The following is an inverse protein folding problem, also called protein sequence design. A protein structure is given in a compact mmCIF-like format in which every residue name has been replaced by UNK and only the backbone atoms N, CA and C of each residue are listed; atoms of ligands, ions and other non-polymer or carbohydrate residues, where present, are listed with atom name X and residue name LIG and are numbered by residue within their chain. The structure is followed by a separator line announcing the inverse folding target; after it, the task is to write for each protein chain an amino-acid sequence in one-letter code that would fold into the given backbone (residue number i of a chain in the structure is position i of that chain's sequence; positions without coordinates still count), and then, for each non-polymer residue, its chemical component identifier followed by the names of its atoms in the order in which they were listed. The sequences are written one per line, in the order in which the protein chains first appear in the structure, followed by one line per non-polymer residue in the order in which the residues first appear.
data_IF_565038832245
#
_entry.id   IF_565038832245
#
_cell.length_a   1.000
_cell.length_b   1.000
_cell.length_c   1.000
_cell.angle_alpha   90.00
_cell.angle_beta   90.00
_cell.angle_gamma   90.00
#
_symmetry.space_group_name_H-M   'P 1'
#
loop_
_entity.id
_entity.type
_entity.pdbx_description
1 polymer ?
#
# COMPACT_ATOMS: atom_id res chain seq x y z
N UNK A 1 0.90 2.39 9.84
CA UNK A 1 0.57 1.25 8.73
C UNK A 1 1.78 1.05 8.29
N UNK A 2 2.72 0.00 8.26
CA UNK A 2 3.35 -0.18 9.68
C UNK A 2 2.47 -1.31 10.39
N UNK A 3 1.07 -1.99 9.80
CA UNK A 3 -0.03 -2.31 10.51
C UNK A 3 -0.83 -3.46 9.73
N UNK A 4 -0.34 -4.20 8.99
CA UNK A 4 -0.11 -5.94 8.54
C UNK A 4 1.10 -6.62 9.33
N UNK A 5 2.04 -5.89 9.89
CA UNK A 5 3.04 -7.18 10.28
C UNK A 5 2.52 -7.45 11.64
N UNK A 6 1.75 -6.74 12.54
CA UNK A 6 1.14 -6.67 13.93
C UNK A 6 0.43 -8.27 14.11
N UNK A 7 -0.19 -8.47 12.99
CA UNK A 7 -1.40 -9.49 13.49
C UNK A 7 -1.03 -11.18 13.76
N UNK A 8 0.39 -11.38 14.33
CA UNK A 8 0.31 -12.76 14.19
C UNK A 8 0.93 -12.96 16.21
N UNK A 9 1.20 -11.73 17.17
CA UNK A 9 1.06 -12.28 18.38
C UNK A 9 -0.23 -11.91 19.53
N UNK A 10 -1.34 -11.83 19.06
CA UNK A 10 -2.35 -11.40 20.25
C UNK A 10 -2.94 -13.11 20.19
N UNK A 11 -2.09 -14.14 20.87
CA UNK A 11 -3.10 -15.21 21.88
C UNK A 11 -2.80 -14.72 23.13
N UNK A 12 -3.73 -14.21 24.21
CA UNK A 12 -4.46 -14.23 25.21
C UNK A 12 -3.45 -13.03 26.44
N UNK A 13 -4.31 -12.47 27.09
CA UNK A 13 -3.89 -12.02 28.73
C UNK A 13 -2.99 -10.88 28.38
N UNK A 14 -3.42 -9.59 28.50
CA UNK A 14 -3.13 -8.84 29.08
C UNK A 14 -4.08 -7.55 29.19
N UNK A 15 -5.29 -7.24 29.60
CA UNK A 15 -6.25 -6.20 30.09
C UNK A 15 -5.77 -6.25 31.43
N UNK A 16 -4.39 -4.80 31.57
CA UNK A 16 -4.86 -4.26 32.62
C UNK A 16 -3.31 -3.69 33.27
N UNK A 17 -3.44 -2.20 32.66
CA UNK A 17 -2.94 -1.22 33.54
C UNK A 17 -2.98 -0.06 32.75
N UNK A 18 -3.63 1.24 32.44
CA UNK A 18 -3.47 2.25 32.42
C UNK A 18 -4.93 2.78 33.64
N UNK A 19 -4.29 3.23 34.10
CA UNK A 19 -4.54 3.96 35.73
C UNK A 19 -5.28 5.12 35.67
N UNK A 20 -6.01 4.96 36.49
CA UNK A 20 -6.97 6.15 37.20
C UNK A 20 -6.95 7.44 36.88
N UNK A 21 -8.37 7.67 36.32
CA UNK A 21 -9.71 8.93 36.37
C UNK A 21 -8.86 10.39 36.82
N UNK A 22 -10.10 11.28 37.19
CA UNK A 22 -11.29 11.09 36.12
C UNK A 22 -11.93 12.18 35.89
N UNK A 23 -12.75 12.88 34.64
CA UNK A 23 -13.69 13.24 34.57
C UNK A 23 -14.67 13.87 33.93
N UNK A 24 -16.09 14.09 34.62
CA UNK A 24 -17.42 14.06 34.41
C UNK A 24 -18.49 13.92 33.03
N UNK A 25 -19.36 13.01 32.82
CA UNK A 25 -19.73 13.01 31.10
C UNK A 25 -21.39 13.96 31.76
N UNK A 26 -21.32 14.66 30.38
CA UNK A 26 -22.56 15.58 30.47
C UNK A 26 -23.54 14.94 29.29
N UNK A 27 -24.68 14.33 29.15
CA UNK A 27 -25.58 14.11 28.38
C UNK A 27 -26.30 15.39 27.82
N UNK A 28 -26.04 15.10 26.58
CA UNK A 28 -26.81 16.05 25.53
C UNK A 28 -27.21 15.30 24.28
N UNK A 29 -28.42 15.72 23.93
CA UNK A 29 -29.59 15.01 23.30
C UNK A 29 -29.21 15.11 21.75
N UNK A 30 -29.80 13.81 20.88
CA UNK A 30 -29.79 13.52 20.03
C UNK A 30 -30.77 14.67 18.92
N UNK A 31 -30.58 15.46 17.83
CA UNK A 31 -31.94 16.15 16.86
C UNK A 31 -31.32 14.32 15.80
N UNK A 32 -32.13 13.72 15.72
CA UNK A 32 -32.40 13.12 14.40
C UNK A 32 -33.04 14.12 12.85
N UNK A 33 -32.42 14.23 11.96
CA UNK A 33 -32.99 14.97 10.76
C UNK A 33 -33.02 13.92 9.82
N UNK A 34 -34.10 13.48 9.11
CA UNK A 34 -34.33 12.84 8.12
C UNK A 34 -33.82 13.34 6.76
N UNK A 35 -33.19 12.48 5.96
CA UNK A 35 -33.00 13.24 4.62
C UNK A 35 -33.80 13.73 3.56
N UNK A 36 -33.33 14.56 3.03
CA UNK A 36 -34.88 15.00 1.97
C UNK A 36 -33.67 14.93 0.75
N UNK A 37 -34.08 13.95 -0.23
CA UNK A 37 -33.67 13.41 -1.70
C UNK A 37 -33.57 14.72 -2.39
N UNK A 38 -31.93 15.24 -2.15
CA UNK A 38 -31.40 16.55 -3.04
C UNK A 38 -30.27 15.61 -3.87
N UNK A 39 -30.66 16.08 -5.10
CA UNK A 39 -29.75 15.79 -6.53
C UNK A 39 -28.94 16.89 -5.81
N UNK A 40 -27.52 16.88 -5.93
CA UNK A 40 -26.47 17.47 -5.76
C UNK A 40 -25.62 16.73 -6.39
N UNK A 41 -25.06 17.76 -7.66
CA UNK A 41 -23.66 17.90 -8.31
C UNK A 41 -22.58 18.45 -6.92
N UNK A 42 -21.82 17.67 -6.56
CA UNK A 42 -21.10 17.32 -5.06
C UNK A 42 -19.39 18.11 -5.84
N UNK A 43 -19.81 19.22 -5.88
CA UNK A 43 -18.60 20.19 -6.24
C UNK A 43 -17.61 19.66 -4.95
N UNK A 44 -16.74 19.08 -4.73
CA UNK A 44 -16.04 18.57 -3.95
C UNK A 44 -15.31 20.08 -3.90
N UNK A 45 -15.02 20.39 -2.80
CA UNK A 45 -14.15 22.14 -2.63
C UNK A 45 -13.75 21.74 -1.61
N UNK A 46 -12.21 22.31 -2.20
CA UNK A 46 -10.70 22.23 -2.03
C UNK A 46 -10.38 23.12 -0.90
N UNK A 47 -11.51 24.16 -0.89
CA UNK A 47 -11.09 25.37 0.33
C UNK A 47 -11.84 24.79 1.67
N UNK A 48 -12.09 23.50 2.03
CA UNK A 48 -12.99 22.97 3.15
C UNK A 48 -11.39 22.09 3.52
N UNK A 49 -10.39 21.89 2.35
CA UNK A 49 -9.52 20.84 2.88
C UNK A 49 -8.68 21.78 3.34
N UNK A 50 -8.27 22.35 2.74
CA UNK A 50 -7.01 23.54 3.17
C UNK A 50 -7.62 23.98 4.25
N UNK A 51 -8.65 24.45 4.93
CA UNK A 51 -9.07 25.09 5.92
C UNK A 51 -8.88 23.87 6.69
N UNK A 52 -9.56 22.53 7.01
CA UNK A 52 -9.12 21.13 7.69
C UNK A 52 -7.82 21.56 8.03
N UNK A 53 -6.68 21.14 7.09
CA UNK A 53 -5.36 20.73 7.44
C UNK A 53 -5.03 22.25 7.91
N UNK A 54 -5.22 23.77 7.46
CA UNK A 54 -4.33 24.42 8.14
C UNK A 54 -4.88 24.72 9.20
N UNK A 55 -6.09 24.37 10.23
CA UNK A 55 -6.72 24.75 11.66
C UNK A 55 -6.11 23.60 12.64
N UNK A 56 -5.90 22.85 11.54
CA UNK A 56 -5.32 21.16 12.54
C UNK A 56 -3.56 20.81 12.63
N UNK A 57 -3.14 22.13 11.73
CA UNK A 57 -1.37 21.88 11.80
C UNK A 57 -0.55 21.76 11.11
N UNK A 58 -1.12 21.29 9.54
CA UNK A 58 -0.85 20.70 8.52
C UNK A 58 -0.57 21.95 7.09
N UNK A 59 0.73 22.05 7.52
CA UNK A 59 1.11 23.63 6.92
C UNK A 59 1.67 23.15 5.54
N UNK A 60 2.44 22.21 5.10
CA UNK A 60 3.45 21.50 4.26
C UNK A 60 2.50 20.52 3.45
N UNK A 61 1.50 21.76 2.10
CA UNK A 61 1.02 21.20 1.70
C UNK A 61 1.22 22.20 0.12
N UNK A 62 0.83 21.72 -0.91
CA UNK A 62 0.64 22.44 -2.27
C UNK A 62 -0.44 23.07 -3.25
N UNK A 63 -0.83 23.63 -3.63
CA UNK A 63 -1.78 23.81 -4.21
C UNK A 63 -2.42 23.73 -5.78
N UNK A 64 -2.39 22.61 -6.63
CA UNK A 64 -2.13 22.17 -8.22
C UNK A 64 -3.17 23.30 -8.71
N UNK A 65 -2.69 23.78 -9.40
CA UNK A 65 -2.03 24.05 -10.62
C UNK A 65 -1.01 24.89 -11.18
N UNK A 66 -0.64 26.01 -9.98
CA UNK A 66 0.15 27.13 -9.92
C UNK A 66 1.87 26.92 -9.39
N UNK A 67 1.71 26.11 -8.57
CA UNK A 67 2.91 25.84 -7.79
C UNK A 67 3.53 24.10 -8.14
N UNK A 68 4.65 24.42 -9.05
CA UNK A 68 5.92 23.69 -9.65
C UNK A 68 5.07 22.37 -10.05
N UNK A 69 4.86 21.74 -11.11
CA UNK A 69 5.24 20.70 -11.72
C UNK A 69 6.26 19.70 -11.04
N UNK A 70 7.26 20.22 -10.54
CA UNK A 70 8.58 19.82 -10.45
C UNK A 70 8.46 19.22 -8.75
N UNK A 71 7.11 19.10 -8.02
CA UNK A 71 6.96 18.17 -6.87
C UNK A 71 6.09 17.09 -7.11
N UNK A 72 5.44 17.17 -8.33
CA UNK A 72 4.53 16.35 -8.33
C UNK A 72 5.49 15.02 -9.29
N UNK A 73 6.20 15.16 -10.31
CA UNK A 73 7.03 15.08 -11.21
C UNK A 73 8.49 14.09 -10.40
N UNK A 74 8.70 14.70 -8.94
CA UNK A 74 9.96 14.26 -8.71
C UNK A 74 10.25 12.85 -8.13
N UNK A 75 8.90 12.19 -8.00
CA UNK A 75 9.00 11.10 -7.58
C UNK A 75 8.41 9.82 -8.27
N UNK A 76 7.67 10.22 -9.60
CA UNK A 76 6.95 9.39 -10.68
C UNK A 76 8.49 8.54 -11.46
N UNK A 77 8.61 6.95 -10.84
CA UNK A 77 9.34 6.63 -11.67
C UNK A 77 9.24 5.87 -12.67
N UNK A 78 7.83 5.13 -13.09
CA UNK A 78 7.61 5.33 -14.51
C UNK A 78 6.84 6.81 -14.97
N UNK A 79 8.09 6.85 -16.24
CA UNK A 79 7.48 7.91 -17.02
C UNK A 79 5.97 8.18 -17.55
N UNK A 80 5.92 6.84 -17.75
CA UNK A 80 4.09 6.87 -18.54
C UNK A 80 2.71 7.37 -17.86
N UNK A 81 2.95 7.50 -16.92
CA UNK A 81 2.19 8.15 -15.88
C UNK A 81 2.36 9.78 -15.14
N UNK A 82 3.34 10.24 -15.88
CA UNK A 82 3.55 11.79 -16.44
C UNK A 82 2.87 12.06 -17.64
N UNK A 83 2.21 11.40 -18.65
CA UNK A 83 1.44 12.15 -19.61
C UNK A 83 0.34 12.73 -19.01
N UNK A 84 -0.12 13.78 -19.89
CA UNK A 84 -1.43 14.70 -19.86
C UNK A 84 -2.77 13.96 -19.42
N UNK A 85 -3.02 12.85 -20.45
CA UNK A 85 -3.88 11.61 -20.29
C UNK A 85 -4.70 11.64 -19.11
N UNK A 86 -3.43 11.32 -17.83
CA UNK A 86 -3.50 10.97 -16.52
C UNK A 86 -4.23 11.99 -15.63
N UNK A 87 -5.20 12.19 -14.70
CA UNK A 87 -5.86 13.14 -13.72
C UNK A 87 -4.30 13.26 -12.66
N UNK A 88 -4.67 14.76 -12.44
CA UNK A 88 -3.68 15.39 -11.76
C UNK A 88 -4.23 15.21 -10.33
N UNK A 89 -3.41 15.28 -9.43
CA UNK A 89 -4.40 15.45 -7.81
C UNK A 89 -4.57 16.98 -7.93
N UNK A 90 -5.68 16.76 -6.67
CA UNK A 90 -6.05 18.33 -6.48
C UNK A 90 -5.29 18.97 -5.14
N UNK A 91 -4.24 18.13 -4.87
CA UNK A 91 -2.91 18.93 -3.79
C UNK A 91 -2.13 17.66 -3.66
N UNK A 92 -0.69 18.16 -3.31
CA UNK A 92 0.32 17.17 -2.11
C UNK A 92 0.31 17.52 -0.95
N UNK A 93 -0.15 16.73 0.09
CA UNK A 93 0.46 16.58 1.19
C UNK A 93 1.79 16.30 1.87
N UNK A 94 2.65 16.89 2.70
CA UNK A 94 3.77 16.45 3.18
C UNK A 94 3.99 15.93 4.38
N UNK A 95 3.00 15.37 4.96
CA UNK A 95 3.24 15.07 6.34
C UNK A 95 4.61 15.26 7.28
N UNK A 96 4.75 15.68 8.44
CA UNK A 96 6.07 15.64 8.71
C UNK A 96 6.13 15.09 10.16
N UNK A 97 4.75 14.12 10.70
CA UNK A 97 5.02 13.63 11.58
C UNK A 97 3.82 12.56 12.07
N UNK A 98 3.31 11.27 12.49
CA UNK A 98 2.14 10.28 12.13
C UNK A 98 1.21 11.17 13.00
N UNK A 99 0.96 12.39 13.67
CA UNK A 99 -0.49 13.37 13.52
C UNK A 99 -1.03 13.82 12.77
N UNK A 100 0.43 14.73 11.77
CA UNK A 100 0.03 15.07 10.91
C UNK A 100 -0.86 14.25 9.67
N UNK A 101 0.03 13.16 9.57
CA UNK A 101 -0.27 12.13 8.11
C UNK A 101 -2.11 11.65 9.09
N UNK A 102 -1.95 11.26 9.95
CA UNK A 102 -4.03 11.13 10.56
C UNK A 102 -4.63 12.18 10.55
N UNK A 103 -4.52 13.26 11.05
CA UNK A 103 -4.84 14.69 10.65
C UNK A 103 -5.28 14.84 9.36
N UNK A 104 -4.31 14.45 7.67
CA UNK A 104 -4.75 14.60 6.66
C UNK A 104 -5.11 13.45 6.12
N UNK A 105 -5.44 12.01 6.70
CA UNK A 105 -6.47 11.20 6.14
C UNK A 105 -7.35 11.97 6.85
N UNK A 106 -7.69 12.15 8.11
CA UNK A 106 -9.26 12.90 8.94
C UNK A 106 -10.01 14.19 7.30
N UNK A 107 -8.66 14.89 7.18
CA UNK A 107 -8.83 15.64 6.25
C UNK A 107 -9.81 15.19 5.27
N UNK A 108 -9.32 14.78 4.65
CA UNK A 108 -9.73 13.76 3.59
C UNK A 108 -10.54 13.17 3.33
N UNK A 109 -11.24 12.18 4.12
CA UNK A 109 -12.30 11.68 4.53
C UNK A 109 -13.34 12.60 4.48
N UNK A 110 -13.50 13.91 5.56
CA UNK A 110 -14.28 14.75 5.55
C UNK A 110 -15.08 15.43 4.31
N UNK A 111 -13.86 15.19 3.52
CA UNK A 111 -14.15 16.24 1.94
C UNK A 111 -14.16 15.17 0.74
N UNK A 112 -14.41 13.58 0.65
CA UNK A 112 -14.83 12.72 -0.47
C UNK A 112 -13.69 12.50 -0.88
N UNK A 113 -12.17 12.66 -0.66
CA UNK A 113 -11.28 12.60 -1.47
C UNK A 113 -11.25 11.48 -1.36
N UNK A 114 -10.21 11.26 -2.73
CA UNK A 114 -9.42 9.84 -2.95
C UNK A 114 -8.12 9.78 -2.41
N UNK A 115 -8.00 9.19 -1.01
CA UNK A 115 -6.51 9.35 -0.95
C UNK A 115 -5.05 8.07 -1.67
N UNK A 116 -4.43 8.85 -2.26
CA UNK A 116 -3.15 8.22 -2.77
C UNK A 116 -2.15 8.53 -2.23
N UNK A 117 -1.45 7.23 -1.43
CA UNK A 117 -0.31 7.01 -0.37
C UNK A 117 1.01 7.25 -1.45
N UNK A 118 1.83 8.18 -1.14
CA UNK A 118 3.20 7.34 -2.26
C UNK A 118 4.07 7.50 -1.14
N UNK A 119 5.26 6.52 -0.99
CA UNK A 119 6.24 6.45 -0.64
C UNK A 119 7.38 6.85 -2.07
N UNK A 120 8.36 5.64 -1.90
CA UNK A 120 9.46 6.03 -3.38
C UNK A 120 9.14 6.04 -4.89
N UNK A 121 7.29 5.88 -5.09
CA UNK A 121 6.63 6.27 -5.82
C UNK A 121 7.00 4.78 -7.13
N UNK A 122 7.47 4.07 -6.68
CA UNK A 122 7.91 2.33 -8.16
C UNK A 122 6.45 1.80 -8.04
N UNK A 123 5.61 2.01 -8.64
CA UNK A 123 4.04 1.48 -8.47
C UNK A 123 3.95 1.48 -9.94
N UNK A 124 3.99 -0.10 -10.51
CA UNK A 124 4.74 -0.39 -12.58
C UNK A 124 2.70 0.24 -12.53
N UNK A 125 2.11 0.29 -12.31
CA UNK A 125 0.24 0.94 -12.27
C UNK A 125 0.17 2.33 -12.03
N UNK A 126 1.65 2.91 -11.31
CA UNK A 126 1.34 4.62 -11.50
C UNK A 126 0.23 4.64 -10.03
N UNK A 127 -0.21 3.69 -9.26
CA UNK A 127 -1.19 3.44 -8.26
C UNK A 127 -1.37 4.51 -6.96
N UNK A 128 0.16 5.09 -7.25
CA UNK A 128 0.65 5.93 -5.82
C UNK A 128 0.38 7.39 -6.30
N UNK A 129 0.28 7.59 -7.81
CA UNK A 129 -0.13 8.74 -8.24
C UNK A 129 -0.81 9.61 -9.19
N UNK A 130 -1.88 8.39 -9.41
CA UNK A 130 -2.92 8.89 -10.41
C UNK A 130 -4.25 7.84 -9.61
N UNK A 131 -5.34 8.72 -9.95
CA UNK A 131 -6.77 7.97 -9.60
C UNK A 131 -8.28 8.34 -10.87
N UNK A 132 -8.68 8.04 -10.93
CA UNK A 132 -10.10 8.27 -11.94
C UNK A 132 -11.14 8.90 -11.16
N UNK A 133 -11.26 9.48 -9.69
CA UNK A 133 -11.88 10.25 -9.59
C UNK A 133 -10.65 11.38 -8.52
N UNK A 134 -11.28 12.60 -8.06
CA UNK A 134 -10.75 13.43 -7.93
C UNK A 134 -9.67 13.08 -5.85
N UNK A 135 -8.86 13.08 -6.63
CA UNK A 135 -7.40 12.38 -5.37
C UNK A 135 -6.76 13.43 -4.81
N UNK A 136 -6.27 13.01 -3.36
CA UNK A 136 -5.28 13.78 -3.19
C UNK A 136 -3.81 12.91 -2.76
N UNK A 137 -2.65 13.58 -3.08
CA UNK A 137 -1.59 12.43 -2.72
C UNK A 137 -1.32 13.16 -1.60
N UNK A 138 -1.03 11.98 -0.84
CA UNK A 138 -0.31 11.91 0.84
C UNK A 138 0.98 11.35 0.66
N UNK A 139 2.38 12.55 0.27
CA UNK A 139 3.52 11.93 -0.01
C UNK A 139 4.38 11.84 1.25
N UNK A 140 4.15 10.57 1.44
CA UNK A 140 5.24 10.30 2.65
C UNK A 140 7.37 10.63 2.56
N UNK A 141 7.35 11.13 1.68
CA UNK A 141 8.95 11.63 2.30
C UNK A 141 9.96 12.67 2.93
N UNK A 142 8.82 12.89 3.83
CA UNK A 142 9.24 13.83 4.98
C UNK A 142 9.33 12.49 6.00
N UNK A 143 8.24 11.58 6.28
CA UNK A 143 8.69 10.57 6.95
C UNK A 143 9.89 9.36 6.99
N UNK A 144 10.53 9.81 6.80
CA UNK A 144 12.35 8.90 6.14
C UNK A 144 13.29 9.33 7.14
N UNK A 145 12.66 8.48 8.32
CA UNK A 145 13.79 8.06 9.81
C UNK A 145 13.54 7.27 9.76
N UNK A 146 14.94 6.50 9.96
CA UNK A 146 15.66 4.90 10.27
C UNK A 146 16.44 5.17 11.58
N UNK A 147 15.98 4.28 12.44
CA UNK A 147 16.31 4.72 14.11
C UNK A 147 17.30 2.58 14.18
N UNK A 148 18.38 2.78 14.55
CA UNK A 148 18.78 1.24 14.57
C UNK A 148 19.14 0.97 16.08
N UNK A 149 18.57 0.02 16.00
CA UNK A 149 18.96 -0.68 18.18
C UNK A 149 19.92 -1.59 17.92
N UNK A 150 21.12 -1.72 17.62
CA UNK A 150 22.56 -1.98 17.75
C UNK A 150 22.04 -3.63 19.09
N UNK A 151 21.54 -3.13 19.99
CA UNK A 151 21.76 -4.35 21.38
C UNK A 151 20.07 -5.43 20.85
N UNK A 152 19.52 -4.87 19.97
CA UNK A 152 18.04 -5.63 20.21
C UNK A 152 18.78 -6.10 18.10
N UNK A 153 18.86 -5.72 17.72
CA UNK A 153 19.51 -5.81 16.15
C UNK A 153 17.95 -5.82 15.03
N UNK A 154 17.57 -4.47 15.68
CA UNK A 154 16.29 -3.99 15.40
C UNK A 154 16.69 -2.54 14.57
N UNK A 155 15.32 -2.25 13.91
CA UNK A 155 15.35 -1.10 13.54
C UNK A 155 13.96 -0.56 13.61
N UNK A 156 13.51 1.07 13.55
CA UNK A 156 12.15 1.24 13.27
C UNK A 156 12.62 2.29 12.54
N UNK A 157 11.59 2.06 10.99
CA UNK A 157 12.05 2.47 9.64
C UNK A 157 10.83 3.34 9.39
N UNK A 158 10.63 4.33 8.97
CA UNK A 158 9.56 5.40 8.81
C UNK A 158 9.40 5.27 7.52
N UNK A 159 8.06 5.41 6.59
CA UNK A 159 7.70 4.30 5.51
C UNK A 159 8.01 5.40 4.53
N UNK A 160 8.39 6.33 4.54
CA UNK A 160 9.20 7.40 3.57
C UNK A 160 10.25 6.90 3.21
N UNK A 161 11.13 6.45 3.67
CA UNK A 161 12.37 5.71 3.89
C UNK A 161 12.60 4.95 2.43
N UNK A 162 13.23 5.34 1.64
CA UNK A 162 14.31 4.58 0.79
C UNK A 162 14.68 3.53 1.12
N UNK A 163 14.94 2.15 0.09
CA UNK A 163 15.71 0.77 0.71
C UNK A 163 16.72 1.53 0.47
N UNK A 164 17.62 2.43 -0.59
CA UNK A 164 18.79 3.08 -0.15
C UNK A 164 19.44 3.51 1.22
N UNK A 165 18.53 4.41 1.56
CA UNK A 165 18.39 5.68 2.86
C UNK A 165 18.36 3.62 4.30
N UNK A 166 17.65 2.86 4.37
CA UNK A 166 17.58 1.87 5.27
C UNK A 166 19.43 1.09 4.87
N UNK A 167 19.46 0.85 3.83
CA UNK A 167 20.97 0.07 3.46
C UNK A 167 22.05 0.83 4.16
N UNK A 168 22.08 2.32 3.64
CA UNK A 168 23.39 3.48 3.82
C UNK A 168 22.78 3.54 5.84
N UNK A 169 21.91 3.60 6.37
CA UNK A 169 22.27 3.33 7.96
C UNK A 169 22.63 2.36 8.49
N UNK A 170 22.33 1.06 8.13
CA UNK A 170 22.52 -0.01 8.83
C UNK A 170 24.02 -0.79 8.43
N UNK A 171 24.87 -0.09 7.36
CA UNK A 171 26.18 -0.14 7.08
C UNK A 171 26.58 1.37 7.70
N UNK A 172 26.42 2.15 8.00
CA UNK A 172 26.92 3.05 8.67
C UNK A 172 27.01 2.73 10.55
N UNK A 173 26.04 2.05 10.65
CA UNK A 173 25.61 1.25 12.09
C UNK A 173 26.86 0.37 12.34
N UNK A 174 26.42 -0.85 11.57
CA UNK A 174 27.65 -2.25 11.43
C UNK A 174 28.02 -2.81 10.00
N UNK A 175 28.75 -2.83 10.29
CA UNK A 175 29.33 -4.14 9.45
C UNK A 175 29.34 -5.78 9.02
N UNK A 176 28.45 -6.04 10.02
CA UNK A 176 28.13 -7.34 9.96
C UNK A 176 26.05 -7.27 9.75
N UNK A 177 25.88 -6.37 10.30
CA UNK A 177 23.92 -6.45 9.97
C UNK A 177 24.02 -6.25 8.17
N UNK A 178 22.46 -6.69 8.12
CA UNK A 178 22.07 -6.44 6.79
C UNK A 178 20.46 -6.69 6.88
N UNK A 179 19.69 -6.01 5.67
CA UNK A 179 18.07 -6.48 5.86
C UNK A 179 17.90 -6.77 4.13
N UNK A 180 16.78 -7.78 4.26
CA UNK A 180 16.54 -8.54 3.19
C UNK A 180 15.27 -7.71 2.15
N UNK A 181 16.32 -7.19 1.22
CA UNK A 181 14.35 -6.33 0.43
C UNK A 181 15.23 -6.08 -1.05
N UNK A 182 14.63 -5.42 -1.62
CA UNK A 182 14.96 -5.25 -3.14
C UNK A 182 16.54 -4.51 -3.36
N UNK A 183 17.09 -4.74 -4.55
CA UNK A 183 18.50 -4.37 -5.09
C UNK A 183 18.21 -2.59 -5.49
N UNK A 184 16.77 -2.31 -5.83
CA UNK A 184 16.78 -1.20 -6.04
C UNK A 184 16.49 -0.22 -4.76
N UNK A 185 17.40 0.79 -4.66
CA UNK A 185 17.85 1.68 -4.19
C UNK A 185 16.54 3.30 -3.77
N UNK A 186 16.26 3.28 -4.77
CA UNK A 186 15.04 4.07 -5.21
C UNK A 186 13.75 3.83 -4.50
N UNK A 187 13.32 2.49 -4.28
CA UNK A 187 12.28 1.98 -3.74
C UNK A 187 11.86 2.47 -2.60
N UNK A 188 10.56 2.85 -2.33
CA UNK A 188 10.32 3.51 -0.67
C UNK A 188 9.55 2.21 0.37
N UNK A 189 9.92 1.93 1.24
CA UNK A 189 10.02 0.94 2.13
C UNK A 189 8.05 0.88 2.43
N UNK A 190 7.75 2.03 2.53
CA UNK A 190 5.89 2.16 2.81
C UNK A 190 5.62 0.92 1.77
N UNK A 191 5.65 0.76 0.86
CA UNK A 191 5.10 0.52 -0.57
C UNK A 191 5.84 -1.23 -0.79
N UNK A 192 7.42 -1.21 -0.87
CA UNK A 192 7.82 -2.50 -0.87
C UNK A 192 7.68 -3.55 0.14
N UNK A 193 7.68 -3.20 1.43
CA UNK A 193 7.44 -4.49 2.72
C UNK A 193 5.83 -4.10 2.86
N UNK A 194 4.94 -3.39 2.29
CA UNK A 194 3.62 -3.83 2.09
C UNK A 194 3.10 -4.73 1.24
N UNK A 195 3.87 -5.25 0.14
CA UNK A 195 3.74 -6.01 -1.07
C UNK A 195 4.68 -7.15 -0.58
N UNK A 196 5.43 -7.56 0.33
CA UNK A 196 6.31 -8.49 0.70
C UNK A 196 7.93 -8.17 0.91
N UNK A 197 8.09 -8.01 -0.54
CA UNK A 197 9.63 -7.54 -0.80
C UNK A 197 10.47 -8.51 -0.84
N UNK A 198 10.83 -8.71 -2.02
CA UNK A 198 11.14 -10.11 -2.75
C UNK A 198 12.64 -9.31 -2.72
N UNK A 199 14.24 -10.34 -2.54
CA UNK A 199 15.36 -9.69 -2.80
C UNK A 199 16.62 -10.76 -2.58
N UNK A 200 17.81 -10.41 -3.09
CA UNK A 200 18.87 -10.80 -3.40
C UNK A 200 19.34 -11.87 -2.44
N UNK A 201 18.91 -11.38 -1.08
CA UNK A 201 19.09 -12.10 0.10
C UNK A 201 17.72 -13.13 0.48
N UNK A 202 16.51 -13.12 -0.25
CA UNK A 202 15.73 -13.42 0.15
C UNK A 202 15.20 -15.05 0.16
N UNK A 203 16.54 -16.04 -0.69
CA UNK A 203 16.66 -17.20 -0.68
C UNK A 203 17.27 -17.73 0.61
N UNK A 204 18.03 -16.47 1.63
CA UNK A 204 18.56 -16.93 2.50
C UNK A 204 17.77 -16.66 4.30
N UNK A 205 16.69 -15.32 4.17
CA UNK A 205 15.82 -14.81 4.90
C UNK A 205 14.53 -14.37 4.74
N UNK A 206 14.49 -14.91 3.57
CA UNK A 206 12.60 -14.45 3.44
C UNK A 206 12.48 -13.49 2.53
N UNK A 207 11.50 -12.60 2.58
CA UNK A 207 10.95 -11.69 2.22
C UNK A 207 10.91 -10.41 3.29
N UNK A 208 10.97 -8.99 2.70
CA UNK A 208 11.09 -7.62 4.00
C UNK A 208 10.12 -8.02 4.77
N UNK A 209 8.86 -8.44 3.92
CA UNK A 209 7.80 -8.32 5.07
C UNK A 209 7.93 -9.69 6.60
N UNK A 210 8.30 -10.62 5.84
CA UNK A 210 8.94 -11.91 6.96
C UNK A 210 9.52 -11.34 8.20
N UNK A 211 10.82 -10.31 7.73
CA UNK A 211 11.70 -9.80 8.54
C UNK A 211 11.26 -8.87 9.82
N UNK A 212 9.99 -7.79 8.86
CA UNK A 212 9.88 -6.98 10.09
C UNK A 212 8.58 -7.28 10.91
N UNK A 213 8.43 -8.90 10.74
CA UNK A 213 7.05 -9.39 11.78
C UNK A 213 7.66 -10.05 12.66
N UNK A 214 9.38 -10.22 12.34
CA UNK A 214 10.25 -11.33 13.42
C UNK A 214 10.63 -10.85 14.56
N UNK A 215 10.23 -10.81 15.85
CA UNK A 215 11.25 -10.85 16.95
C UNK A 215 12.26 -11.26 16.80
N UNK A 216 13.98 -10.51 17.11
CA UNK A 216 15.07 -11.21 16.29
C UNK A 216 15.76 -11.78 17.95
N UNK A 217 14.84 -12.85 18.56
CA UNK A 217 16.08 -13.51 19.29
C UNK A 217 16.38 -14.38 18.44
N UNK A 218 16.94 -15.04 17.75
CA UNK A 218 17.83 -16.25 16.98
C UNK A 218 17.81 -15.57 15.30
N UNK A 219 18.99 -14.51 15.09
CA UNK A 219 19.40 -14.54 13.80
C UNK A 219 20.57 -15.37 14.53
N UNK A 220 20.77 -16.54 13.17
CA UNK A 220 21.97 -17.03 13.60
C UNK A 220 23.27 -16.47 12.53
N UNK A 221 24.12 -16.17 13.33
CA UNK A 221 25.40 -15.26 12.72
C UNK A 221 26.03 -15.62 11.04
N UNK A 222 26.15 -14.67 10.47
CA UNK A 222 26.64 -14.86 8.92
C UNK A 222 27.87 -16.01 8.94
N UNK A 223 26.89 -17.32 9.08
CA UNK A 223 27.85 -18.10 8.16
C UNK A 223 26.99 -18.60 6.33
N UNK A 224 28.06 -18.61 5.63
CA UNK A 224 27.68 -18.52 4.24
C UNK A 224 28.15 -20.63 4.07
N UNK A 225 27.13 -21.23 5.12
CA UNK A 225 27.09 -22.58 4.75
C UNK A 225 26.31 -23.17 5.04
N UNK A 226 25.95 -25.03 4.45
CA UNK A 226 24.89 -25.17 3.98
C UNK A 226 23.50 -25.39 5.21
N UNK A 227 21.99 -24.76 4.23
CA UNK A 227 20.62 -25.01 5.45
C UNK A 227 20.50 -25.66 6.44
N UNK A 228 19.63 -25.17 7.79
CA UNK A 228 18.90 -26.09 8.25
C UNK A 228 17.36 -25.38 7.92
N UNK A 229 16.43 -26.37 7.68
CA UNK A 229 15.19 -25.52 8.03
C UNK A 229 14.22 -25.00 8.91
N UNK A 230 13.64 -23.87 8.69
CA UNK A 230 12.85 -22.87 9.44
C UNK A 230 11.53 -22.56 8.76
N UNK A 231 10.26 -23.05 9.28
CA UNK A 231 8.90 -22.82 8.76
C UNK A 231 7.99 -22.15 9.72
N UNK A 232 7.04 -21.42 8.67
CA UNK A 232 5.88 -20.49 9.11
C UNK A 232 6.61 -19.21 9.74
N UNK A 233 5.73 -17.65 9.34
CA UNK A 233 4.51 -17.85 8.91
C UNK A 233 4.72 -16.41 8.38
N UNK A 234 3.90 -15.35 7.50
CA UNK A 234 3.54 -14.30 6.70
C UNK A 234 3.31 -14.57 5.07
N UNK A 235 2.49 -13.60 4.58
CA UNK A 235 2.07 -13.19 3.20
C UNK A 235 2.76 -13.63 2.19
N UNK A 236 2.60 -14.39 1.02
CA UNK A 236 3.06 -14.93 -0.26
C UNK A 236 3.70 -16.65 0.01
N UNK A 237 2.19 -17.48 -0.21
CA UNK A 237 2.32 -18.87 -0.69
C UNK A 237 2.86 -19.84 -1.03
N UNK A 238 3.55 -18.74 -2.21
CA UNK A 238 4.47 -19.28 -3.48
C UNK A 238 6.03 -19.24 -2.52
N UNK A 239 5.67 -20.46 -1.52
CA UNK A 239 6.96 -20.58 -0.48
C UNK A 239 7.15 -22.29 -1.46
N UNK A 240 6.57 -23.54 -0.90
CA UNK A 240 7.20 -24.51 -1.49
C UNK A 240 6.48 -24.80 -2.71
N UNK A 241 7.71 -25.42 -3.80
CA UNK A 241 7.03 -25.48 -5.14
C UNK A 241 7.57 -24.55 -6.49
N UNK A 242 7.87 -23.36 -5.73
CA UNK A 242 7.94 -22.27 -6.48
C UNK A 242 9.20 -22.26 -7.02
N UNK A 243 9.38 -22.57 -8.04
CA UNK A 243 11.38 -22.66 -8.42
C UNK A 243 12.07 -21.72 -9.11
N UNK A 244 11.08 -20.56 -9.33
CA UNK A 244 11.40 -19.35 -9.84
C UNK A 244 10.60 -18.38 -10.15
N UNK A 245 10.96 -16.93 -10.28
CA UNK A 245 10.02 -15.70 -10.69
C UNK A 245 11.11 -15.56 -11.87
N UNK A 246 10.17 -15.08 -12.59
CA UNK A 246 10.47 -14.73 -13.89
C UNK A 246 9.70 -13.24 -14.50
N UNK A 247 10.30 -12.27 -14.80
CA UNK A 247 9.88 -10.65 -15.12
C UNK A 247 10.00 -10.21 -16.44
N UNK A 248 8.99 -9.98 -17.17
CA UNK A 248 9.09 -9.45 -18.52
C UNK A 248 8.83 -8.06 -18.27
N UNK A 249 10.03 -7.15 -19.04
CA UNK A 249 10.02 -6.03 -18.86
C UNK A 249 10.52 -5.35 -20.33
N UNK A 250 9.52 -4.21 -20.96
CA UNK A 250 9.90 -3.01 -21.98
C UNK A 250 9.91 -2.42 -21.38
N UNK A 251 11.08 -1.15 -21.81
CA UNK A 251 11.31 0.01 -21.61
C UNK A 251 11.39 0.81 -22.95
N UNK A 252 11.22 2.09 -23.13
CA UNK A 252 11.61 2.84 -24.00
C UNK A 252 12.02 4.21 -23.65
N UNK A 253 12.45 4.73 -24.59
CA UNK A 253 12.65 6.59 -24.54
C UNK A 253 11.57 7.74 -24.82
N UNK A 254 11.46 8.64 -24.78
CA UNK A 254 10.45 9.63 -24.77
C UNK A 254 10.22 9.60 -26.45
N UNK A 255 11.49 9.63 -27.30
CA UNK A 255 11.54 9.68 -28.65
C UNK A 255 10.45 8.66 -29.12
N UNK A 256 10.68 7.25 -28.55
CA UNK A 256 10.09 6.39 -29.13
C UNK A 256 8.49 5.97 -28.50
N UNK A 257 8.02 7.12 -27.95
CA UNK A 257 6.91 6.76 -27.21
C UNK A 257 5.56 6.84 -28.26
N UNK A 258 5.50 7.40 -29.57
CA UNK A 258 4.28 7.31 -30.61
C UNK A 258 4.65 5.84 -30.32
N UNK A 259 5.40 5.06 -30.53
CA UNK A 259 5.54 3.56 -30.95
C UNK A 259 5.21 2.85 -29.61
N UNK A 260 4.51 3.23 -29.02
CA UNK A 260 4.43 2.48 -27.23
C UNK A 260 3.52 1.39 -27.59
N UNK A 261 2.49 1.62 -28.20
CA UNK A 261 1.57 0.25 -28.46
C UNK A 261 1.72 -0.62 -29.46
N UNK A 262 3.46 -0.62 -30.05
CA UNK A 262 3.79 -2.23 -30.36
C UNK A 262 4.82 -2.64 -28.99
N UNK A 263 5.33 -2.02 -28.38
CA UNK A 263 6.14 -2.77 -27.34
C UNK A 263 5.18 -3.01 -26.52
N UNK A 264 4.26 -2.44 -25.96
CA UNK A 264 2.92 -3.10 -25.16
C UNK A 264 2.46 -4.46 -25.99
N UNK A 265 1.99 -4.31 -27.33
CA UNK A 265 1.97 -6.02 -27.92
C UNK A 265 2.55 -7.02 -27.89
N UNK A 266 3.79 -6.62 -28.10
CA UNK A 266 5.30 -7.85 -27.77
C UNK A 266 5.14 -8.52 -26.46
N UNK A 267 4.76 -7.11 -25.83
CA UNK A 267 5.37 -8.10 -24.18
C UNK A 267 3.95 -8.79 -23.73
N UNK A 268 2.80 -8.36 -24.36
CA UNK A 268 1.48 -9.46 -24.08
C UNK A 268 1.78 -10.59 -24.65
N UNK A 269 2.49 -10.24 -26.09
CA UNK A 269 2.56 -11.61 -27.03
C UNK A 269 3.37 -12.02 -26.63
N UNK A 270 4.56 -12.11 -25.32
CA UNK A 270 5.49 -12.82 -24.98
C UNK A 270 4.76 -13.78 -23.78
N UNK A 271 3.73 -12.76 -23.00
CA UNK A 271 3.54 -13.09 -21.56
C UNK A 271 2.56 -14.49 -21.89
N UNK A 272 1.80 -14.08 -23.46
CA UNK A 272 0.96 -15.50 -23.78
C UNK A 272 1.65 -17.01 -24.53
N UNK A 273 2.72 -16.32 -25.03
CA UNK A 273 3.85 -17.30 -25.46
C UNK A 273 4.24 -18.15 -23.96
N UNK A 274 4.63 -17.49 -23.40
CA UNK A 274 5.13 -18.15 -21.98
C UNK A 274 4.36 -18.64 -21.14
N UNK A 275 3.22 -18.16 -21.31
CA UNK A 275 1.67 -18.83 -20.51
C UNK A 275 1.69 -20.31 -20.41
N UNK A 276 2.09 -20.77 -21.94
CA UNK A 276 1.96 -22.24 -22.70
C UNK A 276 2.87 -23.22 -21.81
N UNK A 277 4.19 -22.84 -21.36
CA UNK A 277 4.67 -23.62 -20.40
C UNK A 277 4.60 -23.83 -19.05
N UNK A 278 2.89 -23.10 -18.50
CA UNK A 278 3.08 -22.99 -17.36
C UNK A 278 2.15 -24.55 -17.51
N UNK A 279 2.56 -25.54 -16.43
CA UNK A 279 1.73 -27.05 -16.09
C UNK A 279 0.19 -26.48 -16.04
N UNK A 280 -0.29 -27.37 -16.49
CA UNK A 280 -2.10 -27.66 -16.60
C UNK A 280 -1.81 -27.77 -15.05
N UNK A 281 -3.13 -27.53 -14.55
CA UNK A 281 -3.52 -27.44 -13.43
C UNK A 281 -3.23 -26.58 -12.15
N UNK A 282 -1.64 -25.76 -12.61
CA UNK A 282 -1.22 -24.55 -11.83
C UNK A 282 -1.97 -23.50 -11.78
N UNK A 283 -2.26 -22.79 -11.19
CA UNK A 283 -2.99 -21.29 -12.00
C UNK A 283 -1.63 -20.20 -11.67
N UNK A 284 -1.64 -19.53 -13.04
CA UNK A 284 -0.52 -18.62 -13.36
C UNK A 284 -0.67 -17.48 -12.44
N UNK A 285 0.27 -17.53 -11.22
CA UNK A 285 0.57 -16.94 -10.20
C UNK A 285 1.16 -15.67 -10.56
N UNK A 286 0.89 -13.94 -9.57
CA UNK A 286 1.61 -13.02 -9.40
C UNK A 286 1.69 -12.08 -8.37
N UNK A 287 2.93 -11.34 -8.62
CA UNK A 287 3.68 -11.09 -7.50
C UNK A 287 2.60 -9.13 -7.24
N UNK A 288 2.42 -8.60 -5.89
CA UNK A 288 1.46 -7.78 -6.17
C UNK A 288 2.45 -6.87 -5.85
N UNK A 289 3.11 -6.69 -5.77
CA UNK A 289 4.48 -5.85 -5.91
C UNK A 289 4.76 -5.18 -7.44
N UNK A 290 4.08 -6.35 -8.17
CA UNK A 290 4.39 -6.01 -9.47
C UNK A 290 2.92 -6.21 -10.30
N UNK A 291 2.57 -4.84 -9.77
CA UNK A 291 1.25 -4.92 -10.01
C UNK A 291 0.44 -5.26 -11.58
N UNK A 292 -0.32 -5.44 -11.93
CA UNK A 292 -0.20 -5.25 -13.15
C UNK A 292 -2.21 -5.59 -13.66
N UNK A 293 -2.59 -4.13 -14.33
CA UNK A 293 -4.10 -4.18 -14.69
C UNK A 293 -4.66 -5.39 -15.73
N UNK A 294 -3.95 -5.89 -16.68
CA UNK A 294 -4.10 -7.13 -17.41
C UNK A 294 -5.06 -8.20 -17.03
N UNK A 295 -4.55 -8.65 -15.42
CA UNK A 295 -5.30 -9.22 -14.52
C UNK A 295 -6.74 -8.77 -14.41
N UNK A 296 -7.36 -7.75 -14.56
CA UNK A 296 -8.50 -7.24 -13.97
C UNK A 296 -8.76 -5.94 -12.99
N UNK A 297 -9.46 -5.20 -13.15
CA UNK A 297 -9.79 -3.87 -12.19
C UNK A 297 -11.21 -3.70 -11.92
N UNK A 298 -11.52 -3.01 -10.60
CA UNK A 298 -12.57 -2.95 -10.37
C UNK A 298 -13.20 -1.67 -10.31
N UNK A 299 -14.27 -0.50 -10.83
CA UNK A 299 -14.41 1.24 -10.78
C UNK A 299 -15.41 0.94 -9.70
N UNK A 300 -14.54 1.24 -8.77
CA UNK A 300 -15.40 1.50 -7.37
C UNK A 300 -16.13 2.95 -7.84
N UNK A 301 -16.54 3.21 -8.67
CA UNK A 301 -17.81 4.09 -9.09
C UNK A 301 -18.98 3.47 -9.59
N UNK A 302 -18.78 2.45 -9.79
CA UNK A 302 -19.78 1.82 -10.99
C UNK A 302 -20.64 0.83 -9.66
N UNK A 303 -21.61 0.99 -9.08
CA UNK A 303 -22.60 0.34 -8.42
C UNK A 303 -22.56 -1.21 -8.24
N UNK A 304 -22.92 -1.58 -9.40
CA UNK A 304 -22.74 -2.76 -10.15
C UNK A 304 -21.36 -3.80 -10.01
N UNK A 305 -20.37 -3.00 -9.73
CA UNK A 305 -19.26 -3.49 -9.62
C UNK A 305 -19.08 -3.83 -8.38
N UNK A 306 -18.80 -2.41 -7.36
CA UNK A 306 -19.33 -2.22 -5.92
C UNK A 306 -19.66 -3.40 -5.38
N UNK A 307 -21.23 -3.47 -5.61
CA UNK A 307 -22.08 -4.41 -5.54
C UNK A 307 -21.28 -6.04 -5.33
N UNK A 308 -20.68 -6.59 -6.36
CA UNK A 308 -20.22 -7.53 -6.55
C UNK A 308 -18.31 -7.53 -6.83
N UNK A 309 -18.16 -6.58 -6.02
CA UNK A 309 -16.33 -6.46 -5.63
C UNK A 309 -15.78 -7.75 -5.38
N UNK A 310 -15.94 -8.68 -4.67
CA UNK A 310 -15.18 -9.94 -3.89
C UNK A 310 -14.97 -10.69 -5.05
N UNK A 311 -15.81 -10.76 -6.05
CA UNK A 311 -16.05 -11.98 -7.22
C UNK A 311 -15.22 -11.23 -8.08
N UNK A 312 -15.65 -9.81 -8.58
CA UNK A 312 -14.26 -9.46 -9.72
C UNK A 312 -12.91 -9.61 -9.36
N UNK A 313 -12.79 -9.14 -8.22
CA UNK A 313 -11.40 -8.95 -7.37
C UNK A 313 -10.63 -10.15 -6.92
N UNK A 314 -11.58 -11.67 -6.83
CA UNK A 314 -11.18 -12.56 -6.82
C UNK A 314 -10.09 -13.24 -8.60
N UNK A 315 -10.53 -12.80 -9.63
CA UNK A 315 -9.73 -12.81 -10.64
C UNK A 315 -8.50 -12.81 -10.55
N UNK A 316 -8.22 -11.22 -10.40
CA UNK A 316 -6.64 -10.64 -9.70
C UNK A 316 -6.06 -11.29 -7.96
N UNK A 317 -7.07 -11.22 -7.15
CA UNK A 317 -6.92 -11.92 -5.80
C UNK A 317 -6.22 -13.09 -5.78
N UNK A 318 -6.74 -14.05 -6.32
CA UNK A 318 -6.38 -15.26 -6.20
C UNK A 318 -4.63 -15.32 -7.31
N UNK A 319 -4.43 -14.52 -8.43
CA UNK A 319 -3.25 -14.54 -8.56
C UNK A 319 -2.03 -14.06 -7.75
N UNK A 320 -2.11 -13.22 -6.66
CA UNK A 320 -1.48 -12.92 -6.16
C UNK A 320 -1.45 -13.11 -4.74
N UNK A 321 -2.56 -13.71 -4.36
CA UNK A 321 -2.81 -14.10 -2.84
C UNK A 321 -2.98 -15.94 -2.78
N UNK A 322 -3.54 -16.75 -3.70
CA UNK A 322 -4.08 -17.56 -4.08
C UNK A 322 -5.49 -17.91 -2.30
N UNK A 323 -4.99 -19.24 -2.08
CA UNK A 323 -5.80 -19.44 -0.67
C UNK A 323 -5.98 -18.35 0.71
N UNK A 324 -4.92 -17.29 0.56
CA UNK A 324 -5.08 -16.18 0.91
C UNK A 324 -6.20 -15.32 0.85
N UNK A 325 -6.99 -14.78 0.00
CA UNK A 325 -7.24 -13.73 -0.69
C UNK A 325 -8.96 -13.32 0.32
N UNK A 326 -9.28 -14.68 0.73
CA UNK A 326 -10.64 -14.17 1.76
C UNK A 326 -10.45 -14.37 2.81
N UNK A 327 -9.22 -14.60 3.29
CA UNK A 327 -8.25 -14.14 4.89
C UNK A 327 -8.65 -12.37 4.83
N UNK A 328 -7.77 -12.30 3.62
CA UNK A 328 -7.24 -10.61 3.41
C UNK A 328 -8.37 -9.69 3.30
N UNK A 329 -10.18 -10.16 2.87
CA UNK A 329 -11.01 -9.58 2.29
C UNK A 329 -11.55 -9.66 4.06
N UNK A 330 -11.58 -10.22 4.95
CA UNK A 330 -12.15 -10.19 6.78
C UNK A 330 -11.17 -9.31 7.43
N UNK A 331 -9.96 -9.59 6.87
CA UNK A 331 -9.09 -8.46 7.18
C UNK A 331 -9.49 -7.10 7.27
N UNK A 332 -9.53 -6.88 5.64
CA UNK A 332 -10.01 -5.43 5.34
C UNK A 332 -11.43 -5.01 5.26
N UNK A 333 -12.07 -6.22 5.77
CA UNK A 333 -13.66 -5.57 6.47
C UNK A 333 -13.19 -5.04 7.80
N UNK A 334 -12.69 -6.05 8.95
CA UNK A 334 -12.26 -4.94 10.11
C UNK A 334 -11.95 -3.66 10.32
N UNK A 335 -10.58 -3.77 9.32
CA UNK A 335 -9.81 -2.37 9.48
C UNK A 335 -10.05 -1.09 8.80
N UNK A 336 -11.07 -1.74 8.35
CA UNK A 336 -10.91 0.05 7.10
C UNK A 336 -12.96 -1.09 6.04
N UNK A 337 -13.47 -0.98 7.10
CA UNK A 337 -15.38 -1.04 6.13
C UNK A 337 -15.86 -0.45 5.62
N UNK A 338 -15.50 0.86 5.57
CA UNK A 338 -15.85 2.23 5.14
C UNK A 338 -15.09 2.26 3.27
N UNK A 339 -14.46 1.23 3.37
CA UNK A 339 -13.26 1.48 1.78
C UNK A 339 -12.26 2.46 1.72
N UNK A 340 -12.25 3.14 2.81
CA UNK A 340 -11.63 4.74 2.47
C UNK A 340 -10.32 4.39 1.76
N UNK A 341 -9.32 3.62 2.09
CA UNK A 341 -8.16 2.77 0.97
C UNK A 341 -8.32 2.24 0.35
N UNK A 342 -8.14 2.62 -1.18
CA UNK A 342 -8.80 1.78 -2.20
C UNK A 342 -8.32 2.31 -3.59
N UNK A 343 -8.29 1.41 -4.51
CA UNK A 343 -7.71 1.25 -5.73
C UNK A 343 -8.17 0.51 -6.50
N UNK A 344 -7.75 0.31 -7.91
CA UNK A 344 -8.72 -0.33 -9.12
C UNK A 344 -8.23 -2.24 -8.57
N UNK A 345 -7.25 -2.34 -7.54
CA UNK A 345 -6.61 -3.88 -7.07
C UNK A 345 -6.99 -3.67 -5.55
N UNK A 346 -7.40 -2.73 -5.05
CA UNK A 346 -7.32 -3.03 -3.48
C UNK A 346 -8.07 -4.11 -3.08
N UNK A 347 -7.84 -4.65 -1.94
CA UNK A 347 -8.90 -5.81 -1.52
C UNK A 347 -9.93 -5.21 -1.11
N UNK A 348 -11.35 -5.65 -1.25
CA UNK A 348 -12.40 -5.25 -1.13
C UNK A 348 -12.96 -5.22 0.19
N UNK A 349 -13.64 -4.76 1.00
CA UNK A 349 -14.17 -5.46 2.28
C UNK A 349 -15.25 -5.39 1.87
N UNK A 350 -16.23 -6.47 2.93
CA UNK A 350 -17.13 -7.29 2.83
C UNK A 350 -18.48 -6.18 2.70
N UNK A 351 -18.74 -5.63 1.17
CA UNK A 351 -20.14 -4.81 1.85
C UNK A 351 -21.52 -5.47 2.68
N UNK A 352 -21.13 -4.90 3.85
CA UNK A 352 -22.47 -5.16 4.77
C UNK A 352 -23.68 -4.99 4.34
N UNK A 353 -24.79 -5.48 4.30
CA UNK A 353 -25.87 -4.44 4.44
C UNK A 353 -25.96 -3.82 5.83
N UNK A 354 -25.27 -2.73 5.84
CA UNK A 354 -24.90 -1.76 7.24
C UNK A 354 -26.36 -0.57 6.68
N UNK A 355 -27.60 -1.20 6.19
CA UNK A 355 -28.75 -0.37 6.48
C UNK A 355 -29.54 -1.29 6.81
N UNK A 356 -29.69 -1.26 8.68
CA UNK A 356 -30.64 -2.54 9.49
C UNK A 356 -29.96 -3.04 10.09
N UNK A 357 -29.40 -3.44 10.88
CA UNK A 357 -29.49 -4.29 12.57
C UNK A 357 -28.87 -3.82 13.27
N UNK A 358 -29.47 -2.87 14.27
CA UNK A 358 -29.31 -2.38 15.66
C UNK A 358 -29.63 -3.61 16.72
N UNK A 359 -30.58 -4.25 16.38
CA UNK A 359 -31.10 -5.49 17.18
C UNK A 359 -30.96 -6.81 16.91
N UNK A 360 -30.76 -7.25 17.89
CA UNK A 360 -30.50 -8.71 18.33
C UNK A 360 -28.44 -8.89 17.72
N UNK A 361 -27.69 -8.72 18.91
CA UNK A 361 -26.47 -9.95 19.37
C UNK A 361 -26.65 -9.36 20.91
#
# INVERSE_FOLDING_TARGET
MAWLAWLQNFESTALRSWVAEPVSVRLGSAIILSPTLASNDHHINIESLYSCLASNGVQNFTTTPNDNHCLFNHVIQNPIFTRPVFNKPATIVLPQSKEQLATTISCCTHGSWTIRLRSGGHSYEGLSQTAQTPFVIIDLMNLNRVEIDLESETAWVESGATLGEIYYAISQASDELGFSADSSPTVGSGGHISGGGFGMMSRKYGLASIMSSMHCSSIPRPYFGPWIDGRRRVLGDSRKGTLMMVEYIVAWNMDEDLESHKFLSWLNELYEYVGQFIVDGNPRVSYVNHVDFDLGEIDWRNESSASNAIEISRKWGEKYFLSNYDRLVRAKTDIDPNNVFQHPQSIPPLLGLIKNNKDEL
#
